data_IF_046004127115
#
_entry.id   IF_046004127115
#
_cell.length_a   1.000
_cell.length_b   1.000
_cell.length_c   1.000
_cell.angle_alpha   90.00
_cell.angle_beta   90.00
_cell.angle_gamma   90.00
#
_symmetry.space_group_name_H-M   'P 1'
#
loop_
_entity.id
_entity.type
_entity.pdbx_description
1 polymer ?
#
# COMPACT_ATOMS: atom_id res chain seq x y z
N UNK A 1 4.43 -29.48 8.31
CA UNK A 1 4.15 -29.41 6.54
C UNK A 1 5.36 -28.57 6.17
N UNK A 2 5.60 -29.08 4.71
CA UNK A 2 6.41 -28.49 3.72
C UNK A 2 5.95 -27.51 3.12
N UNK A 3 6.63 -26.17 3.45
CA UNK A 3 6.04 -25.21 3.19
C UNK A 3 6.63 -24.96 1.75
N UNK A 4 7.36 -25.24 0.72
CA UNK A 4 7.86 -25.81 -0.71
C UNK A 4 8.45 -27.20 -1.05
N UNK A 5 7.63 -27.81 -2.17
CA UNK A 5 7.85 -28.60 -2.76
C UNK A 5 9.17 -28.32 -3.83
N UNK A 6 10.02 -29.23 -4.01
CA UNK A 6 11.08 -29.36 -5.32
C UNK A 6 10.22 -30.66 -6.01
N UNK A 7 10.50 -30.18 -7.64
CA UNK A 7 10.10 -31.54 -8.35
C UNK A 7 11.59 -32.02 -8.99
N UNK A 8 12.11 -32.94 -8.79
CA UNK A 8 13.20 -33.91 -8.71
C UNK A 8 13.28 -33.95 -10.21
N UNK A 9 12.26 -33.75 -11.01
CA UNK A 9 12.38 -34.53 -12.53
C UNK A 9 13.12 -32.75 -13.23
N UNK A 10 12.12 -31.83 -12.58
CA UNK A 10 12.25 -30.53 -13.45
C UNK A 10 14.04 -29.81 -13.10
N UNK A 11 14.17 -30.48 -11.63
CA UNK A 11 15.23 -29.54 -11.10
C UNK A 11 16.71 -29.93 -11.64
N UNK A 12 17.46 -28.93 -12.34
CA UNK A 12 18.63 -29.26 -13.06
C UNK A 12 19.63 -28.77 -11.85
N UNK A 13 19.36 -28.64 -10.51
CA UNK A 13 20.23 -28.80 -9.45
C UNK A 13 21.23 -27.53 -9.72
N UNK A 14 20.85 -26.40 -10.39
CA UNK A 14 21.85 -25.46 -10.57
C UNK A 14 22.06 -24.42 -9.11
N UNK A 15 21.42 -24.47 -8.09
CA UNK A 15 22.01 -24.18 -6.62
C UNK A 15 21.29 -22.76 -6.57
N UNK A 16 20.64 -21.97 -7.85
CA UNK A 16 20.13 -20.35 -7.22
C UNK A 16 18.95 -20.65 -6.49
N UNK A 17 17.82 -21.43 -6.47
CA UNK A 17 17.12 -21.23 -5.13
C UNK A 17 17.37 -21.20 -3.66
N UNK A 18 19.07 -21.81 -3.62
CA UNK A 18 19.97 -21.68 -2.36
C UNK A 18 20.19 -20.74 -1.96
N UNK A 19 20.80 -19.62 -3.01
CA UNK A 19 21.59 -18.64 -3.14
C UNK A 19 20.40 -17.10 -2.70
N UNK A 20 19.68 -17.15 -3.89
CA UNK A 20 18.34 -16.49 -3.33
C UNK A 20 17.34 -16.29 -2.04
N UNK A 21 17.25 -17.50 -1.62
CA UNK A 21 17.07 -17.33 -0.27
C UNK A 21 17.69 -16.58 0.97
N UNK A 22 16.59 -15.46 0.99
CA UNK A 22 17.23 -14.44 2.04
C UNK A 22 17.26 -14.99 3.57
N UNK A 23 16.85 -16.25 4.06
CA UNK A 23 16.88 -16.79 5.22
C UNK A 23 17.59 -17.62 5.29
N UNK A 24 17.88 -18.17 4.24
CA UNK A 24 19.42 -19.42 4.12
C UNK A 24 18.47 -20.53 4.33
N UNK A 25 16.97 -21.11 4.36
CA UNK A 25 16.58 -22.03 4.90
C UNK A 25 16.50 -23.33 4.01
N UNK A 26 16.94 -22.86 2.65
CA UNK A 26 17.08 -23.97 1.31
C UNK A 26 18.75 -24.96 1.72
N UNK A 27 18.90 -25.50 1.89
CA UNK A 27 20.37 -26.52 1.61
C UNK A 27 20.75 -27.26 0.63
N UNK A 28 21.52 -27.57 0.47
CA UNK A 28 21.72 -28.97 -0.78
C UNK A 28 21.99 -29.88 -0.55
N UNK A 29 21.11 -31.16 -0.63
CA UNK A 29 21.06 -32.57 -0.19
C UNK A 29 22.65 -33.35 -0.44
N UNK A 30 23.29 -34.95 -0.33
CA UNK A 30 24.51 -35.13 -1.08
C UNK A 30 23.94 -35.68 -2.22
N UNK A 31 22.93 -35.49 -3.09
CA UNK A 31 22.43 -35.68 -4.55
C UNK A 31 22.12 -34.50 -4.96
N UNK A 32 23.35 -33.55 -4.46
CA UNK A 32 22.57 -32.65 -5.19
C UNK A 32 21.71 -31.29 -5.04
N UNK A 33 20.38 -32.20 -4.35
CA UNK A 33 19.30 -31.68 -4.49
C UNK A 33 19.00 -30.67 -3.49
N UNK A 34 18.02 -29.73 -4.06
CA UNK A 34 17.94 -28.48 -2.87
C UNK A 34 16.67 -29.24 -1.75
N UNK A 35 16.34 -28.61 -0.55
CA UNK A 35 15.82 -29.28 0.50
C UNK A 35 15.46 -28.37 1.65
N UNK A 36 14.48 -28.10 2.23
CA UNK A 36 14.55 -27.37 3.66
C UNK A 36 14.34 -28.36 4.85
N UNK A 37 15.25 -28.41 5.56
CA UNK A 37 14.78 -29.67 6.87
C UNK A 37 13.68 -29.65 7.36
N UNK A 38 13.16 -30.11 7.99
CA UNK A 38 11.99 -30.15 8.68
C UNK A 38 11.67 -29.24 9.17
N UNK A 39 13.11 -28.83 10.52
CA UNK A 39 13.22 -27.85 11.28
C UNK A 39 13.25 -26.45 11.05
N UNK A 40 13.50 -26.24 10.13
CA UNK A 40 13.78 -25.30 9.42
C UNK A 40 12.17 -24.57 8.63
N UNK A 41 11.11 -25.13 7.76
CA UNK A 41 10.02 -25.00 7.42
C UNK A 41 9.17 -23.81 8.20
N UNK A 42 9.18 -23.59 9.21
CA UNK A 42 8.23 -22.33 10.03
C UNK A 42 9.55 -20.99 10.02
N UNK A 43 10.78 -21.40 9.32
CA UNK A 43 11.74 -19.66 9.52
C UNK A 43 10.98 -19.25 8.16
N UNK A 44 10.64 -20.58 7.10
CA UNK A 44 10.63 -19.57 5.88
C UNK A 44 9.76 -18.38 5.49
N UNK A 45 9.72 -17.40 4.90
CA UNK A 45 9.05 -16.31 4.94
C UNK A 45 8.65 -16.29 3.84
N UNK A 46 8.22 -17.36 3.14
CA UNK A 46 7.08 -17.08 2.21
C UNK A 46 6.93 -16.62 1.31
N UNK A 47 8.33 -15.96 0.62
CA UNK A 47 8.55 -14.16 -0.07
C UNK A 47 8.55 -15.05 -1.32
N UNK A 48 8.62 -16.04 -1.92
CA UNK A 48 8.79 -17.03 -3.36
C UNK A 48 9.71 -16.62 -4.24
N UNK A 49 10.99 -16.20 -3.79
CA UNK A 49 12.26 -15.88 -4.66
C UNK A 49 12.58 -17.18 -5.28
N UNK A 50 13.14 -17.82 -4.56
CA UNK A 50 13.33 -19.17 -4.73
C UNK A 50 12.35 -19.56 -6.19
N UNK A 51 11.15 -19.63 -6.05
CA UNK A 51 10.09 -19.86 -6.80
C UNK A 51 10.73 -18.87 -8.67
N UNK A 52 10.40 -17.70 -7.93
CA UNK A 52 10.18 -16.74 -9.47
C UNK A 52 12.00 -16.70 -9.96
N UNK A 53 12.68 -16.93 -9.46
CA UNK A 53 14.05 -17.43 -9.82
C UNK A 53 14.43 -18.52 -10.27
N UNK A 54 13.60 -19.66 -10.44
CA UNK A 54 13.88 -20.92 -10.90
C UNK A 54 13.90 -21.23 -12.29
N UNK A 55 15.02 -21.38 -13.02
CA UNK A 55 14.34 -21.03 -14.48
C UNK A 55 13.78 -22.48 -15.05
N UNK A 56 13.75 -23.41 -14.60
CA UNK A 56 13.20 -24.45 -14.67
C UNK A 56 11.94 -25.03 -14.56
N UNK A 57 11.11 -23.68 -13.76
CA UNK A 57 9.55 -23.74 -12.98
C UNK A 57 9.35 -25.10 -12.15
N UNK A 58 10.88 -25.34 -11.66
CA UNK A 58 10.75 -26.72 -10.51
C UNK A 58 10.56 -26.55 -9.26
N UNK A 59 9.96 -25.30 -8.85
CA UNK A 59 9.34 -25.27 -7.35
C UNK A 59 7.92 -24.53 -7.41
N UNK A 60 7.22 -25.48 -6.52
CA UNK A 60 5.69 -24.91 -6.67
C UNK A 60 5.39 -24.26 -5.64
N UNK A 61 4.57 -23.50 -6.24
CA UNK A 61 4.03 -22.06 -5.56
C UNK A 61 3.50 -22.02 -4.57
N UNK A 62 3.66 -21.19 -3.44
CA UNK A 62 3.43 -21.22 -2.00
C UNK A 62 2.03 -20.60 -1.68
N UNK A 63 0.98 -20.29 -2.81
CA UNK A 63 0.61 -18.84 -2.52
C UNK A 63 -0.57 -20.00 -3.70
N UNK A 64 -2.27 -19.90 -3.50
CA UNK A 64 -2.88 -20.99 -4.06
C UNK A 64 -3.50 -19.43 -5.15
N UNK A 65 -2.93 -18.96 -5.11
CA UNK A 65 -3.32 -17.35 -6.05
C UNK A 65 -2.72 -17.77 -7.52
N UNK A 66 -3.61 -17.62 -8.50
CA UNK A 66 -3.06 -17.55 -9.62
C UNK A 66 -2.44 -16.07 -10.10
N UNK A 67 -1.22 -16.60 -10.09
CA UNK A 67 -0.36 -15.52 -10.26
C UNK A 67 1.26 -15.53 -11.81
N UNK A 68 0.72 -16.97 -12.56
CA UNK A 68 1.63 -16.69 -13.29
C UNK A 68 1.58 -15.99 -14.52
N UNK A 69 2.41 -15.46 -14.73
CA UNK A 69 2.91 -13.91 -15.81
C UNK A 69 2.03 -15.13 -17.33
N UNK A 70 1.06 -14.64 -17.73
CA UNK A 70 0.78 -15.65 -18.89
C UNK A 70 1.73 -15.91 -20.28
N UNK A 71 2.17 -17.04 -20.04
CA UNK A 71 2.98 -18.13 -21.00
C UNK A 71 2.84 -17.00 -22.34
N UNK A 72 2.25 -16.32 -22.75
CA UNK A 72 2.68 -15.39 -24.06
C UNK A 72 2.57 -13.71 -23.60
N UNK A 73 2.61 -13.62 -22.31
CA UNK A 73 2.89 -11.63 -21.98
C UNK A 73 4.47 -11.53 -21.66
N UNK A 74 4.34 -10.49 -23.00
CA UNK A 74 5.80 -9.63 -23.44
C UNK A 74 5.59 -8.77 -22.67
N UNK A 75 7.20 -8.62 -21.43
CA UNK A 75 6.95 -8.05 -20.78
C UNK A 75 7.52 -6.48 -20.86
N UNK A 76 6.38 -5.63 -20.79
CA UNK A 76 7.24 -4.09 -21.45
C UNK A 76 8.55 -3.73 -21.26
N UNK A 77 9.42 -3.39 -22.63
CA UNK A 77 10.64 -2.58 -22.04
C UNK A 77 10.49 -1.53 -21.60
N UNK A 78 10.09 -1.12 -20.15
CA UNK A 78 10.32 0.11 -19.76
C UNK A 78 11.60 0.56 -19.47
N UNK A 79 11.80 1.59 -19.95
CA UNK A 79 12.78 2.67 -20.43
C UNK A 79 13.40 3.57 -19.27
N UNK A 80 14.03 4.25 -18.35
CA UNK A 80 14.44 4.93 -17.08
C UNK A 80 13.41 6.32 -17.63
N UNK A 81 13.24 6.61 -19.27
CA UNK A 81 12.84 7.87 -19.41
C UNK A 81 11.43 7.82 -19.05
N UNK A 82 10.47 6.89 -19.39
CA UNK A 82 8.95 6.60 -19.83
C UNK A 82 8.64 6.53 -17.74
N UNK A 83 9.91 5.50 -17.33
CA UNK A 83 9.59 5.07 -15.94
C UNK A 83 9.91 6.93 -15.18
N UNK A 84 10.55 7.37 -15.27
CA UNK A 84 10.57 8.78 -14.85
C UNK A 84 9.37 9.63 -15.41
N UNK A 85 9.50 9.90 -16.11
CA UNK A 85 8.34 10.95 -16.82
C UNK A 85 6.33 9.88 -16.12
N UNK A 86 6.47 8.89 -16.25
CA UNK A 86 4.92 8.33 -15.00
C UNK A 86 5.28 8.27 -13.77
N UNK A 87 6.40 8.16 -13.26
CA UNK A 87 6.57 8.73 -11.63
C UNK A 87 6.49 10.70 -11.67
N UNK A 88 7.33 10.90 -11.87
CA UNK A 88 7.25 12.71 -11.91
C UNK A 88 6.12 13.32 -12.83
N UNK A 89 4.80 12.92 -13.12
CA UNK A 89 3.60 13.75 -13.84
C UNK A 89 2.67 13.35 -12.40
N UNK A 90 2.90 12.37 -11.62
CA UNK A 90 1.81 11.95 -10.21
C UNK A 90 1.86 13.02 -9.38
N UNK A 91 0.37 13.65 -9.40
CA UNK A 91 0.18 14.32 -8.23
C UNK A 91 -0.80 14.06 -7.52
N UNK A 92 -0.48 14.87 -6.37
CA UNK A 92 -1.76 14.56 -5.24
C UNK A 92 -2.63 14.97 -5.83
N UNK A 93 -3.99 14.39 -6.13
CA UNK A 93 -5.05 15.13 -6.64
C UNK A 93 -5.63 15.27 -5.19
N UNK A 94 -6.47 16.76 -5.47
CA UNK A 94 -7.35 17.21 -4.54
C UNK A 94 -8.56 18.00 -4.96
N UNK A 95 -9.07 18.03 -6.21
CA UNK A 95 -10.58 18.45 -6.87
C UNK A 95 -10.63 16.82 -7.76
N UNK A 96 -11.69 16.08 -7.38
CA UNK A 96 -12.25 15.34 -8.02
C UNK A 96 -13.50 15.43 -8.48
N UNK A 97 -13.71 14.58 -10.00
CA UNK A 97 -14.91 14.64 -10.79
C UNK A 97 -16.21 13.62 -9.50
N UNK A 98 -17.61 14.48 -9.57
CA UNK A 98 -18.47 13.77 -8.96
C UNK A 98 -19.15 12.44 -9.54
N UNK A 99 -17.66 11.61 -9.30
CA UNK A 99 -18.15 9.74 -10.14
C UNK A 99 -17.78 9.03 -9.29
N UNK A 100 -18.38 8.13 -8.70
CA UNK A 100 -17.74 6.62 -8.27
C UNK A 100 -17.34 6.31 -9.11
N UNK A 101 -15.99 5.47 -8.82
CA UNK A 101 -15.02 4.72 -9.13
C UNK A 101 -15.61 2.92 -8.68
N UNK A 102 -15.66 2.06 -9.77
CA UNK A 102 -16.54 0.99 -9.66
C UNK A 102 -15.43 -0.08 -9.00
N UNK A 103 -16.31 -1.31 -8.19
CA UNK A 103 -15.27 -1.88 -7.20
C UNK A 103 -14.47 -2.58 -8.72
N UNK A 104 -14.27 -3.17 -9.01
CA UNK A 104 -13.42 -4.23 -10.19
C UNK A 104 -12.53 -3.12 -9.94
N UNK A 105 -12.71 -2.09 -10.70
CA UNK A 105 -11.10 -1.25 -11.19
C UNK A 105 -10.77 -0.93 -9.59
N UNK A 106 -11.10 -0.81 -8.83
CA UNK A 106 -10.38 -0.82 -7.29
C UNK A 106 -9.73 -1.93 -6.76
N UNK A 107 -10.55 -2.96 -7.51
CA UNK A 107 -10.13 -4.55 -6.92
C UNK A 107 -8.68 -4.74 -7.65
N UNK A 108 -8.57 -4.39 -9.32
CA UNK A 108 -7.63 -4.60 -9.85
C UNK A 108 -6.25 -4.18 -9.36
N UNK A 109 -6.80 -2.91 -9.14
CA UNK A 109 -5.62 -1.52 -8.89
C UNK A 109 -5.09 -2.39 -7.58
N UNK A 110 -5.55 -3.08 -6.44
CA UNK A 110 -5.46 -3.31 -5.26
C UNK A 110 -4.80 -4.93 -5.69
N UNK A 111 -5.02 -5.33 -6.91
CA UNK A 111 -4.26 -6.78 -6.89
C UNK A 111 -2.72 -6.29 -7.64
N UNK A 112 -2.41 -5.27 -8.08
CA UNK A 112 -1.32 -4.45 -8.43
C UNK A 112 -0.45 -3.91 -6.87
N UNK A 113 -1.20 -3.44 -6.28
CA UNK A 113 -0.78 -3.16 -4.48
C UNK A 113 -0.33 -4.41 -3.85
N UNK A 114 -1.30 -5.59 -3.90
CA UNK A 114 -0.52 -6.17 -2.93
C UNK A 114 0.84 -7.14 -3.01
N UNK A 115 1.04 -6.55 -4.26
CA UNK A 115 2.82 -7.32 -4.50
C UNK A 115 3.76 -6.49 -4.05
N UNK A 116 3.28 -5.59 -3.59
CA UNK A 116 4.47 -4.20 -2.53
C UNK A 116 4.95 -5.12 -1.53
N UNK A 117 6.58 -4.53 -1.47
CA UNK A 117 7.69 -5.48 -0.39
C UNK A 117 6.89 -5.10 1.00
N UNK A 118 7.30 -6.46 1.57
CA UNK A 118 7.06 -6.26 3.41
C UNK A 118 8.33 -6.66 4.22
N UNK A 119 8.59 -6.65 5.44
CA UNK A 119 9.11 -6.76 6.32
C UNK A 119 9.42 -8.42 6.26
N UNK A 120 10.16 -9.65 5.70
CA UNK A 120 10.12 -10.28 5.78
C UNK A 120 9.12 -11.26 5.18
N UNK A 121 8.15 -10.64 3.75
CA UNK A 121 7.12 -10.57 3.39
C UNK A 121 5.56 -11.17 4.20
N UNK A 122 6.23 -10.14 5.58
CA UNK A 122 5.06 -10.74 6.49
C UNK A 122 3.32 -9.88 5.97
N UNK A 123 3.50 -9.37 4.92
CA UNK A 123 2.25 -9.16 4.30
C UNK A 123 0.74 -7.97 5.15
N UNK A 124 1.47 -7.43 6.24
CA UNK A 124 0.00 -6.96 7.05
C UNK A 124 -0.61 -6.19 7.29
N UNK A 125 -0.34 -5.51 5.95
CA UNK A 125 -1.79 -4.53 5.33
C UNK A 125 -3.11 -5.34 5.22
N UNK A 126 -3.98 -4.66 5.81
CA UNK A 126 -5.00 -4.95 4.97
C UNK A 126 -5.41 -3.67 4.76
N UNK A 127 -6.79 -3.96 4.03
CA UNK A 127 -7.36 -2.60 3.37
C UNK A 127 -9.03 -2.29 3.95
N UNK A 128 -9.26 -1.19 4.49
CA UNK A 128 -10.61 -0.67 4.60
C UNK A 128 -11.00 0.63 3.20
N UNK A 129 -11.77 -0.08 2.12
CA UNK A 129 -12.35 0.81 1.00
C UNK A 129 -13.59 1.75 1.67
N UNK A 130 -13.24 2.78 1.79
CA UNK A 130 -14.58 3.57 2.32
C UNK A 130 -15.39 3.53 0.68
N UNK A 131 -15.78 3.22 -0.03
CA UNK A 131 -16.72 3.66 -1.08
C UNK A 131 -17.89 4.52 -1.42
N UNK A 132 -18.75 4.02 -0.36
CA UNK A 132 -19.77 5.29 -0.21
C UNK A 132 -19.34 6.83 -0.58
N UNK A 133 -19.55 7.78 -1.34
CA UNK A 133 -19.33 9.11 -1.34
C UNK A 133 -19.69 9.77 0.34
N UNK A 134 -21.04 9.49 0.71
CA UNK A 134 -21.63 9.47 1.92
C UNK A 134 -21.21 9.40 3.15
N UNK A 135 -20.58 8.40 3.19
CA UNK A 135 -19.53 7.90 3.98
C UNK A 135 -18.24 8.02 4.20
N UNK A 136 -17.66 8.84 3.51
CA UNK A 136 -16.49 9.67 3.24
C UNK A 136 -16.38 10.94 3.89
N UNK A 137 -18.46 12.08 3.34
CA UNK A 137 -18.44 12.89 3.75
C UNK A 137 -18.71 12.36 5.52
N UNK A 138 -18.99 12.19 5.82
CA UNK A 138 -18.80 11.25 7.79
C UNK A 138 -17.85 11.43 8.26
N UNK A 139 -16.69 10.29 7.58
CA UNK A 139 -15.61 10.36 8.33
C UNK A 139 -14.91 11.56 8.15
N UNK A 140 -15.37 13.01 7.23
CA UNK A 140 -14.71 14.37 7.15
C UNK A 140 -15.35 14.78 8.63
N UNK A 141 -16.91 15.16 8.35
CA UNK A 141 -17.54 15.56 9.66
C UNK A 141 -17.08 15.09 11.04
N UNK A 142 -16.78 13.67 11.53
CA UNK A 142 -16.29 13.48 12.44
C UNK A 142 -14.69 13.93 12.84
N UNK A 143 -14.17 13.97 11.49
CA UNK A 143 -12.79 14.44 11.64
C UNK A 143 -13.07 16.38 12.22
N UNK A 144 -13.60 16.76 11.56
CA UNK A 144 -13.66 18.14 12.01
C UNK A 144 -13.96 18.17 13.47
N UNK A 145 -15.52 17.47 13.90
CA UNK A 145 -15.85 17.79 15.01
C UNK A 145 -15.14 16.95 16.29
N UNK A 146 -13.93 16.44 16.11
CA UNK A 146 -12.74 15.86 16.79
C UNK A 146 -12.07 17.43 16.72
N UNK A 147 -11.50 18.17 15.55
CA UNK A 147 -11.16 19.13 15.52
C UNK A 147 -11.61 20.37 16.52
N UNK A 148 -12.56 20.41 16.84
CA UNK A 148 -13.37 21.34 17.42
C UNK A 148 -12.80 21.13 18.82
N UNK A 149 -13.07 19.50 19.14
CA UNK A 149 -12.84 19.25 20.80
C UNK A 149 -11.40 19.63 21.24
N UNK A 150 -10.26 18.85 20.02
CA UNK A 150 -9.09 19.50 20.49
C UNK A 150 -8.51 21.08 20.24
N UNK A 151 -9.47 22.18 19.63
CA UNK A 151 -9.12 23.50 19.89
C UNK A 151 -9.35 23.86 21.02
N UNK A 152 -10.76 23.23 21.51
CA UNK A 152 -11.40 23.88 22.75
C UNK A 152 -10.61 23.40 24.19
N UNK A 153 -10.02 22.94 24.01
CA UNK A 153 -9.50 22.00 25.32
C UNK A 153 -7.84 23.26 25.45
N UNK A 154 -8.02 23.55 26.98
CA UNK A 154 -6.24 24.24 27.32
C UNK A 154 -5.29 23.65 26.92
N UNK A 155 -4.44 24.28 26.79
CA UNK A 155 -2.97 23.89 26.64
C UNK A 155 -2.29 24.30 25.02
N UNK A 156 -1.07 24.35 25.12
CA UNK A 156 -0.12 24.99 23.76
C UNK A 156 -0.16 23.32 22.76
N UNK A 157 -1.06 23.54 21.74
CA UNK A 157 -0.93 23.07 20.82
C UNK A 157 -0.68 23.46 19.37
N UNK A 158 0.13 23.01 18.93
CA UNK A 158 1.13 23.99 17.71
C UNK A 158 0.12 23.42 16.86
N UNK A 159 -0.78 22.63 16.24
CA UNK A 159 -1.47 22.32 15.07
C UNK A 159 -3.07 22.81 15.42
N UNK A 160 -3.50 24.09 16.30
CA UNK A 160 -4.38 24.32 16.89
C UNK A 160 -4.96 25.72 15.30
N UNK A 161 -4.01 26.54 15.32
CA UNK A 161 -4.26 27.56 14.03
C UNK A 161 -4.92 26.62 13.12
N UNK A 162 -3.98 25.44 12.47
CA UNK A 162 -4.17 24.91 11.77
C UNK A 162 -5.48 24.27 11.33
N UNK A 163 -6.06 23.91 12.92
CA UNK A 163 -7.39 23.05 12.80
C UNK A 163 -8.22 23.89 12.41
N UNK A 164 -8.35 25.36 13.68
CA UNK A 164 -9.09 26.09 13.56
C UNK A 164 -9.48 26.43 12.05
N UNK A 165 -8.23 26.68 10.92
CA UNK A 165 -8.17 27.23 9.27
C UNK A 165 -9.17 26.07 8.43
N UNK A 166 -9.21 24.97 9.15
CA UNK A 166 -9.84 23.44 8.05
C UNK A 166 -11.40 23.62 8.89
N UNK A 167 -11.68 24.14 9.87
CA UNK A 167 -12.86 23.91 11.26
C UNK A 167 -13.59 25.58 9.91
N UNK A 168 -12.95 26.13 9.91
CA UNK A 168 -13.75 27.81 9.03
C UNK A 168 -13.66 27.46 7.85
N UNK A 169 -12.98 26.60 7.25
CA UNK A 169 -13.16 26.54 5.99
C UNK A 169 -14.05 24.73 5.66
N UNK A 170 -14.67 24.22 6.68
CA UNK A 170 -15.80 23.36 6.40
C UNK A 170 -16.96 24.17 6.81
N UNK A 171 -16.79 25.13 8.15
CA UNK A 171 -17.78 25.98 8.17
C UNK A 171 -18.72 26.96 7.07
N UNK A 172 -17.44 27.39 5.63
CA UNK A 172 -17.64 27.93 4.75
C UNK A 172 -18.16 26.81 3.50
N UNK A 173 -18.97 25.45 3.53
CA UNK A 173 -19.23 24.81 2.90
C UNK A 173 -18.01 23.75 1.75
N UNK A 174 -16.73 23.69 2.72
CA UNK A 174 -15.76 23.50 1.86
C UNK A 174 -15.27 21.88 2.43
N UNK A 175 -14.93 20.87 1.76
CA UNK A 175 -14.42 19.20 2.21
C UNK A 175 -12.65 19.59 2.52
N UNK A 176 -11.96 20.37 3.42
CA UNK A 176 -10.73 20.65 3.88
C UNK A 176 -10.09 18.89 4.14
N UNK A 177 -11.15 17.87 4.58
CA UNK A 177 -10.51 16.64 4.98
C UNK A 177 -9.79 15.61 3.89
N UNK A 178 -11.04 15.25 3.23
CA UNK A 178 -10.98 14.32 1.95
C UNK A 178 -11.20 15.01 0.80
N UNK A 179 -11.30 16.34 0.67
CA UNK A 179 -11.17 17.59 -0.37
C UNK A 179 -12.64 16.99 -1.37
N UNK A 180 -13.10 16.45 -1.32
CA UNK A 180 -14.51 16.02 -1.83
C UNK A 180 -14.54 14.82 -2.71
N UNK A 181 -13.23 13.59 -2.07
CA UNK A 181 -12.92 12.63 -2.88
C UNK A 181 -13.97 11.86 -2.93
N UNK A 182 -14.47 11.12 -3.94
CA UNK A 182 -15.50 9.89 -3.34
C UNK A 182 -15.61 8.77 -2.71
N UNK A 183 -13.79 8.48 -2.43
CA UNK A 183 -13.61 7.30 -2.01
C UNK A 183 -12.37 7.97 -0.92
N UNK A 184 -12.06 6.43 0.28
CA UNK A 184 -10.71 6.90 0.80
C UNK A 184 -10.20 5.09 0.85
N UNK A 185 -8.69 5.14 1.08
CA UNK A 185 -8.35 3.63 1.56
C UNK A 185 -7.51 4.27 2.14
N UNK A 186 -7.76 3.20 3.45
CA UNK A 186 -7.78 3.06 4.75
C UNK A 186 -6.70 1.96 4.76
N UNK A 187 -5.18 2.01 4.44
CA UNK A 187 -4.48 0.75 5.25
C UNK A 187 -4.70 0.60 6.33
N UNK A 188 -4.54 -0.53 6.92
CA UNK A 188 -4.69 -0.41 8.54
C UNK A 188 -3.65 -2.31 8.91
N UNK A 189 -3.47 -2.44 10.47
CA UNK A 189 -2.97 -3.53 10.15
C UNK A 189 -3.09 -3.88 12.15
N UNK A 190 -2.02 -4.78 12.56
CA UNK A 190 -2.17 -4.58 13.83
C UNK A 190 -1.36 -4.25 14.59
N UNK A 191 -1.78 -3.34 15.61
CA UNK A 191 -1.34 -2.14 16.60
C UNK A 191 0.05 -2.48 17.22
N UNK A 192 0.71 -4.04 17.57
CA UNK A 192 1.72 -4.71 18.09
C UNK A 192 2.69 -5.53 16.96
N UNK A 193 2.19 -4.71 15.78
CA UNK A 193 3.20 -5.69 14.58
C UNK A 193 4.12 -3.87 13.94
N UNK A 194 5.68 -4.55 14.66
CA UNK A 194 6.53 -2.88 14.43
C UNK A 194 6.67 -2.65 12.60
N UNK A 195 6.53 -3.52 11.52
CA UNK A 195 6.44 -3.42 10.24
C UNK A 195 5.43 -2.41 10.18
N UNK A 196 3.94 -3.04 10.32
CA UNK A 196 2.81 -2.29 10.14
C UNK A 196 3.16 -0.78 9.26
N UNK A 197 3.35 0.10 9.90
CA UNK A 197 3.65 1.59 9.31
C UNK A 197 4.47 1.21 7.96
N UNK A 198 5.71 0.68 8.15
CA UNK A 198 6.43 1.06 7.21
C UNK A 198 5.90 0.52 5.78
N UNK A 199 5.34 -0.45 6.05
CA UNK A 199 5.24 -1.78 5.09
C UNK A 199 3.45 -1.04 4.59
N UNK A 200 2.80 -0.43 5.37
CA UNK A 200 1.66 0.14 4.75
C UNK A 200 1.81 1.74 4.23
N UNK A 201 2.65 2.34 4.36
CA UNK A 201 3.84 3.44 3.65
C UNK A 201 3.98 2.92 2.17
N UNK A 202 4.44 1.81 2.18
CA UNK A 202 4.91 1.19 1.05
C UNK A 202 3.84 1.22 0.01
N UNK A 203 2.92 0.31 0.21
CA UNK A 203 1.93 -0.42 0.02
C UNK A 203 0.72 0.68 -0.60
N UNK A 204 1.05 1.85 0.23
CA UNK A 204 -0.29 3.18 -0.18
C UNK A 204 0.87 4.12 -1.22
N UNK A 205 2.19 3.87 -1.45
CA UNK A 205 3.22 4.01 -2.02
C UNK A 205 2.69 3.95 -4.15
N UNK A 206 2.49 2.50 -3.63
CA UNK A 206 2.18 1.62 -4.94
C UNK A 206 0.80 1.71 -5.33
N UNK A 207 -0.16 2.45 -4.55
CA UNK A 207 -1.26 2.52 -4.66
C UNK A 207 -1.31 4.02 -5.54
N UNK A 208 -0.52 4.75 -4.76
CA UNK A 208 -0.35 6.38 -5.07
C UNK A 208 0.12 6.31 -6.63
N UNK A 209 1.19 5.12 -7.49
CA UNK A 209 1.60 4.88 -8.07
C UNK A 209 0.79 4.57 -9.27
N UNK A 210 0.02 3.83 -9.07
CA UNK A 210 -1.01 2.51 -9.56
C UNK A 210 -2.04 3.50 -10.24
N UNK A 211 -2.72 4.34 -9.22
CA UNK A 211 -3.98 4.92 -9.72
C UNK A 211 -3.62 6.02 -10.87
N UNK A 212 -2.98 6.64 -11.40
CA UNK A 212 -2.66 6.67 -12.81
C UNK A 212 -3.12 6.38 -13.62
N UNK A 213 -2.87 5.36 -13.45
CA UNK A 213 -2.88 3.67 -14.91
C UNK A 213 -4.32 3.58 -15.20
N UNK A 214 -4.88 3.19 -14.22
CA UNK A 214 -6.54 3.35 -14.13
C UNK A 214 -7.47 4.64 -14.31
N UNK A 215 -6.53 5.33 -14.40
CA UNK A 215 -7.16 6.78 -14.79
C UNK A 215 -7.78 8.06 -13.46
N UNK A 216 -6.94 7.22 -12.55
CA UNK A 216 -7.58 7.31 -11.18
C UNK A 216 -6.26 8.65 -10.68
N UNK A 217 -6.77 9.35 -9.47
CA UNK A 217 -5.88 10.15 -8.73
C UNK A 217 -5.83 10.43 -7.52
N UNK A 218 -4.81 10.30 -6.63
CA UNK A 218 -5.01 9.74 -4.75
C UNK A 218 -4.09 10.83 -4.87
N UNK A 219 -4.64 11.32 -2.96
CA UNK A 219 -3.67 11.78 -2.11
C UNK A 219 -3.78 11.34 -0.64
N UNK A 220 -2.23 11.62 -0.23
CA UNK A 220 -2.89 11.50 1.39
C UNK A 220 -3.56 12.42 2.18
N UNK A 221 -4.36 11.63 3.06
CA UNK A 221 -5.38 11.88 4.16
C UNK A 221 -5.19 12.06 5.40
N UNK A 222 -3.77 13.15 5.63
CA UNK A 222 -2.98 12.90 6.62
C UNK A 222 -3.82 13.73 8.20
N UNK A 223 -4.67 14.29 7.65
CA UNK A 223 -5.71 14.96 8.68
C UNK A 223 -6.98 13.54 8.95
N UNK A 224 -7.01 12.81 8.24
CA UNK A 224 -8.05 11.57 8.89
C UNK A 224 -7.02 10.78 9.52
N UNK A 225 -5.86 10.16 8.73
CA UNK A 225 -4.65 9.81 9.90
C UNK A 225 -4.44 10.27 11.54
N UNK A 226 -4.30 11.28 11.34
CA UNK A 226 -3.75 11.86 12.75
C UNK A 226 -4.92 11.95 13.68
N UNK A 227 -6.43 12.35 13.49
CA UNK A 227 -7.88 12.30 14.12
C UNK A 227 -8.20 10.55 14.55
N UNK A 228 -7.20 9.45 13.71
CA UNK A 228 -7.43 8.14 14.54
C UNK A 228 -6.52 7.69 15.15
N UNK A 229 -6.19 8.50 15.36
CA UNK A 229 -4.76 8.42 16.46
C UNK A 229 -5.25 8.04 18.13
N UNK A 230 -6.60 9.77 18.23
CA UNK A 230 -7.35 9.77 19.32
C UNK A 230 -8.85 10.12 19.20
N UNK A 231 -9.16 9.84 17.94
CA UNK A 231 -10.93 10.09 17.96
C UNK A 231 -11.73 8.85 17.99
N UNK A 232 -12.20 8.70 19.33
CA UNK A 232 -12.87 7.10 19.54
C UNK A 232 -14.28 7.33 18.07
N UNK A 233 -14.94 8.28 18.26
CA UNK A 233 -16.18 8.05 17.29
C UNK A 233 -15.85 7.58 15.91
N UNK A 234 -14.37 8.58 15.51
CA UNK A 234 -14.14 8.02 14.25
C UNK A 234 -13.11 6.43 13.93
N UNK A 235 -12.66 5.81 14.50
CA UNK A 235 -12.36 4.57 14.93
C UNK A 235 -13.65 3.45 15.43
N UNK A 236 -14.32 4.13 15.77
CA UNK A 236 -16.08 3.45 15.93
C UNK A 236 -16.66 3.27 14.43
N UNK A 237 -16.75 4.50 13.96
CA UNK A 237 -17.20 4.42 12.76
C UNK A 237 -16.56 3.70 11.32
N UNK A 238 -15.13 3.40 12.13
CA UNK A 238 -14.46 2.80 11.04
C UNK A 238 -14.86 0.94 10.95
N UNK A 239 -14.91 0.38 12.00
CA UNK A 239 -14.96 -0.69 12.41
C UNK A 239 -14.23 -1.69 12.31
N UNK A 240 -12.59 -1.46 12.48
CA UNK A 240 -11.94 -2.14 11.82
C UNK A 240 -11.39 -3.26 13.24
N UNK A 241 -11.37 -4.81 12.25
CA UNK A 241 -11.14 -5.63 13.15
C UNK A 241 -10.23 -5.46 14.89
N UNK A 242 -10.64 -6.02 15.78
CA UNK A 242 -9.93 -5.99 17.12
C UNK A 242 -8.14 -6.10 16.93
N UNK A 243 -7.66 -5.39 17.54
CA UNK A 243 -6.17 -5.15 18.13
C UNK A 243 -5.98 -4.18 16.47
N UNK A 244 -6.12 -3.70 15.26
CA UNK A 244 -6.06 -3.04 13.85
C UNK A 244 -6.26 -1.55 15.08
N UNK A 245 -5.01 -0.96 13.82
CA UNK A 245 -4.97 0.47 13.83
C UNK A 245 -4.98 0.92 12.73
N UNK A 246 -5.60 2.22 12.08
CA UNK A 246 -5.14 3.10 11.01
C UNK A 246 -3.49 3.26 10.87
N UNK A 247 -3.02 2.67 9.90
CA UNK A 247 -1.23 2.80 9.80
C UNK A 247 -1.68 4.27 8.90
N UNK A 248 -2.06 4.39 8.19
CA UNK A 248 -2.61 5.64 7.03
C UNK A 248 -3.58 5.22 6.28
N UNK A 249 -3.84 6.62 5.79
CA UNK A 249 -5.08 6.98 4.45
C UNK A 249 -4.75 7.67 3.39
N UNK A 250 -5.36 7.23 1.81
CA UNK A 250 -5.27 8.15 0.67
C UNK A 250 -6.85 8.32 0.21
N UNK A 251 -7.31 9.56 -0.11
CA UNK A 251 -8.18 9.88 -0.77
C UNK A 251 -7.93 9.56 -2.30
N UNK A 252 -9.16 9.45 -2.66
CA UNK A 252 -8.52 9.03 -4.36
C UNK A 252 -10.40 9.14 -5.10
N UNK A 253 -10.15 9.18 -6.32
CA UNK A 253 -11.09 9.16 -7.43
C UNK A 253 -10.44 9.76 -8.56
N UNK A 254 -11.48 9.96 -9.78
CA UNK A 254 -11.58 10.50 -10.90
C UNK A 254 -11.16 12.08 -11.11
N UNK A 255 -9.21 12.38 -11.35
CA UNK A 255 -9.16 13.59 -11.60
C UNK A 255 -9.97 14.98 -12.02
N UNK A 256 -10.68 15.73 -11.68
CA UNK A 256 -11.36 16.74 -12.41
C UNK A 256 -10.38 17.97 -13.26
N UNK A 257 -9.36 17.95 -12.76
CA UNK A 257 -8.29 18.70 -13.65
C UNK A 257 -7.04 17.54 -13.90
N UNK A 258 -6.83 17.63 -15.23
CA UNK A 258 -5.20 16.93 -15.66
C UNK A 258 -3.66 18.08 -15.60
N UNK A 259 -2.97 17.30 -15.26
CA UNK A 259 -1.73 18.02 -14.96
C UNK A 259 -1.43 18.78 -16.17
N UNK A 260 -0.74 19.75 -16.43
CA UNK A 260 -0.47 20.11 -17.91
C UNK A 260 1.23 20.70 -17.99
N UNK A 261 1.97 19.73 -16.83
CA UNK A 261 3.34 20.11 -16.83
C UNK A 261 3.82 19.20 -14.96
N UNK A 262 5.00 19.19 -15.00
CA UNK A 262 5.81 18.80 -14.15
C UNK A 262 6.30 19.45 -13.66
N UNK A 263 6.04 20.17 -12.11
CA UNK A 263 6.52 21.57 -11.68
C UNK A 263 8.06 20.50 -10.83
N UNK A 264 9.12 21.41 -10.89
CA UNK A 264 10.72 21.65 -10.56
C UNK A 264 10.42 21.07 -9.03
N UNK A 265 12.12 20.58 -9.08
CA UNK A 265 11.96 20.37 -7.72
C UNK A 265 13.80 19.76 -7.54
N UNK A 266 13.86 20.28 -6.12
CA UNK A 266 15.28 20.47 -5.41
C UNK A 266 16.44 19.58 -5.99
N UNK A 267 17.18 19.47 -6.30
CA UNK A 267 18.12 18.07 -6.87
C UNK A 267 18.32 17.27 -5.55
N UNK A 268 17.89 16.06 -6.14
CA UNK A 268 19.04 15.15 -4.57
C UNK A 268 20.53 15.59 -3.83
N UNK A 269 19.86 15.64 -2.65
CA UNK A 269 21.64 15.81 -1.92
C UNK A 269 22.30 14.43 -2.09
N UNK A 270 23.54 14.59 -2.22
CA UNK A 270 23.94 13.02 -2.36
C UNK A 270 25.57 12.93 -1.55
N UNK A 271 25.83 12.16 -0.84
CA UNK A 271 26.98 12.38 -0.07
C UNK A 271 27.42 10.42 -0.35
N UNK A 272 28.61 10.84 -1.34
CA UNK A 272 29.91 9.83 -2.10
C UNK A 272 30.60 9.09 -0.82
N UNK A 273 30.49 7.91 -0.78
CA UNK A 273 31.80 7.48 0.18
C UNK A 273 32.31 6.55 -0.05
#
# INVERSE_FOLDING_TARGET
MNVISFDTEMCTKCGICIEVCPLGVIFRSAENMPYIPDKMGYVCAKCGNCEAFCPEGAISPMFDTEHSIPDDAVLPDITPVQLGLYMRERRSIRNYKDKVVDRATIEKMLDIVRFSPSGVNNQPVHWLIVHDPKQVQKLTRITIDWMREVVSLDGDNPMKPVMQGLIAAYDNGKDPICRGAPHVAIAHALADNPMAYTDSIIALSWFELAAPAFGLGACWAGFLKIAAASCKPLMDELGLPEGHTVQYAMMFGYPKYEPHGIPGRNRARIIWK
#
